data_IF_133199950738
#
_entry.id   IF_133199950738
#
_cell.length_a   1.000
_cell.length_b   1.000
_cell.length_c   1.000
_cell.angle_alpha   90.00
_cell.angle_beta   90.00
_cell.angle_gamma   90.00
#
_symmetry.space_group_name_H-M   'P 1'
#
loop_
_entity.id
_entity.type
_entity.pdbx_description
1 polymer ?
#
# COMPACT_ATOMS: atom_id res chain seq x y z
N UNK A 1 -11.85 24.46 14.26
CA UNK A 1 -12.24 23.69 14.71
C UNK A 1 -12.02 22.15 14.46
N UNK A 2 -12.04 21.32 15.31
CA UNK A 2 -11.26 19.68 15.16
C UNK A 2 -12.62 18.93 14.68
N UNK A 3 -12.28 17.83 13.85
CA UNK A 3 -13.26 17.10 13.82
C UNK A 3 -12.27 15.40 13.74
N UNK A 4 -12.70 14.62 15.11
CA UNK A 4 -12.04 13.34 14.77
C UNK A 4 -13.08 12.35 14.37
N UNK A 5 -13.13 11.61 13.43
CA UNK A 5 -13.49 10.38 12.83
C UNK A 5 -13.17 9.05 13.30
N UNK A 6 -13.88 8.14 13.49
CA UNK A 6 -13.37 6.93 13.86
C UNK A 6 -14.17 5.70 13.67
N UNK A 7 -13.53 4.93 12.73
CA UNK A 7 -14.01 3.78 11.96
C UNK A 7 -13.88 2.52 12.29
N UNK A 8 -14.61 1.72 12.17
CA UNK A 8 -13.94 -0.02 12.30
C UNK A 8 -14.97 -0.76 11.12
N UNK A 9 -14.56 -1.61 10.33
CA UNK A 9 -15.58 -2.22 9.09
C UNK A 9 -14.88 -3.24 9.38
N UNK A 10 -16.02 -4.13 8.68
CA UNK A 10 -15.55 -5.81 7.84
C UNK A 10 -16.03 -5.94 7.08
N UNK A 11 -15.61 -6.84 5.95
CA UNK A 11 -16.27 -7.00 4.48
C UNK A 11 -16.07 -9.03 4.27
N UNK A 12 -16.61 -9.33 3.95
CA UNK A 12 -16.73 -10.43 4.02
C UNK A 12 -17.27 -10.50 2.55
N UNK A 13 -16.34 -11.12 1.65
CA UNK A 13 -16.27 -11.36 0.10
C UNK A 13 -16.17 -12.23 -0.84
N UNK A 14 -17.54 -13.32 -0.87
CA UNK A 14 -17.71 -14.57 -1.48
C UNK A 14 -17.25 -14.51 -2.83
N UNK A 15 -17.18 -15.74 -3.18
CA UNK A 15 -17.71 -16.34 -4.99
C UNK A 15 -16.38 -15.70 -5.82
N UNK A 16 -15.32 -14.67 -5.75
CA UNK A 16 -14.82 -14.17 -6.14
C UNK A 16 -14.23 -14.88 -7.46
N UNK A 17 -14.00 -15.13 -8.40
CA UNK A 17 -13.54 -15.29 -9.87
C UNK A 17 -12.08 -15.79 -9.37
N UNK A 18 -11.56 -17.30 -9.82
CA UNK A 18 -10.21 -17.41 -9.76
C UNK A 18 -10.04 -18.58 -11.12
N UNK A 19 -8.69 -18.78 -11.25
CA UNK A 19 -8.51 -20.30 -11.93
C UNK A 19 -8.23 -21.32 -11.36
N UNK A 20 -9.02 -22.25 -11.31
CA UNK A 20 -8.90 -23.75 -11.16
C UNK A 20 -8.12 -24.41 -12.26
N UNK A 21 -6.94 -24.78 -12.14
CA UNK A 21 -6.18 -25.92 -13.05
C UNK A 21 -6.57 -27.28 -12.91
N UNK A 22 -6.75 -27.95 -13.80
CA UNK A 22 -6.79 -29.60 -13.81
C UNK A 22 -5.66 -29.97 -14.71
N UNK A 23 -4.90 -31.02 -14.21
CA UNK A 23 -3.60 -31.76 -14.39
C UNK A 23 -3.74 -33.18 -14.60
N UNK A 24 -3.89 -33.47 -16.25
CA UNK A 24 -3.78 -34.97 -16.30
C UNK A 24 -2.77 -35.74 -15.44
N UNK A 25 -3.25 -37.25 -15.53
CA UNK A 25 -1.98 -37.96 -14.92
C UNK A 25 -0.52 -37.81 -15.92
N UNK A 26 -0.39 -37.97 -16.89
CA UNK A 26 0.76 -37.74 -17.78
C UNK A 26 1.17 -36.62 -17.85
N UNK A 27 0.61 -35.32 -17.48
CA UNK A 27 0.82 -34.47 -17.34
C UNK A 27 1.05 -33.32 -18.38
N UNK A 28 0.67 -34.14 -19.68
CA UNK A 28 0.63 -33.61 -21.47
C UNK A 28 -0.90 -32.70 -21.39
N UNK A 29 -1.95 -32.94 -20.67
CA UNK A 29 -3.28 -32.31 -20.91
C UNK A 29 -3.37 -31.38 -19.75
N UNK A 30 -3.29 -30.33 -20.00
CA UNK A 30 -3.92 -29.29 -18.58
C UNK A 30 -4.59 -28.22 -18.97
N UNK A 31 -5.71 -27.62 -18.46
CA UNK A 31 -6.55 -26.83 -18.42
C UNK A 31 -7.02 -26.19 -17.52
N UNK A 32 -7.49 -24.66 -17.89
CA UNK A 32 -7.69 -23.87 -16.57
C UNK A 32 -9.13 -23.83 -16.69
N UNK A 33 -9.94 -23.67 -15.81
CA UNK A 33 -11.43 -23.37 -15.67
C UNK A 33 -11.28 -22.07 -14.78
N UNK A 34 -12.56 -21.33 -15.20
CA UNK A 34 -12.39 -20.02 -14.18
C UNK A 34 -14.07 -20.76 -13.19
N UNK A 35 -13.58 -20.52 -11.88
CA UNK A 35 -14.56 -20.97 -10.62
C UNK A 35 -14.67 -19.92 -9.97
N UNK A 36 -15.77 -19.61 -8.96
CA UNK A 36 -16.31 -18.72 -7.78
C UNK A 36 -15.75 -19.39 -6.62
N UNK A 37 -14.54 -19.79 -6.59
CA UNK A 37 -13.82 -20.51 -5.79
C UNK A 37 -13.13 -19.33 -4.27
N UNK A 38 -13.25 -18.26 -4.31
CA UNK A 38 -12.03 -17.66 -3.53
C UNK A 38 -12.90 -16.84 -2.78
N UNK A 39 -12.23 -16.32 -1.73
CA UNK A 39 -12.75 -15.38 -0.61
C UNK A 39 -11.95 -14.49 -0.54
N UNK A 40 -12.40 -13.37 0.15
CA UNK A 40 -11.69 -12.08 0.82
C UNK A 40 -12.45 -12.08 2.19
N UNK A 41 -11.35 -11.98 3.08
CA UNK A 41 -11.92 -10.94 4.31
C UNK A 41 -11.13 -9.98 4.92
N UNK A 42 -11.54 -8.57 4.65
CA UNK A 42 -11.22 -7.12 4.90
C UNK A 42 -11.72 -7.16 6.02
N UNK A 43 -10.71 -6.64 7.04
CA UNK A 43 -10.77 -6.29 9.09
C UNK A 43 -10.18 -4.89 9.19
N UNK A 44 -10.74 -4.27 9.50
CA UNK A 44 -9.94 -2.92 10.06
C UNK A 44 -10.31 -1.81 10.37
N UNK A 45 -9.70 -0.42 10.85
CA UNK A 45 -9.98 0.74 11.72
C UNK A 45 -9.65 1.85 10.90
N UNK A 46 -10.20 2.96 10.82
CA UNK A 46 -9.51 3.90 9.97
C UNK A 46 -9.99 4.78 11.65
N UNK A 47 -8.65 5.80 11.73
CA UNK A 47 -8.90 7.11 12.49
C UNK A 47 -8.18 8.29 11.83
N UNK A 48 -9.37 9.36 11.75
CA UNK A 48 -8.71 10.78 10.60
C UNK A 48 -9.18 11.79 11.89
N UNK A 49 -8.12 12.51 11.94
CA UNK A 49 -8.30 13.93 12.62
C UNK A 49 -8.17 15.23 11.33
N UNK A 50 -8.94 15.82 11.32
CA UNK A 50 -9.41 17.11 10.53
C UNK A 50 -9.76 18.08 11.05
N UNK A 51 -8.58 19.25 10.86
CA UNK A 51 -8.89 20.48 11.03
C UNK A 51 -9.40 21.81 9.97
N UNK A 52 -11.11 21.76 9.95
CA UNK A 52 -11.95 22.34 8.85
C UNK A 52 -11.27 23.57 8.83
N UNK A 53 -10.83 24.85 9.92
CA UNK A 53 -10.80 25.70 9.86
C UNK A 53 -9.40 26.39 10.36
N UNK A 54 -9.05 27.65 10.08
CA UNK A 54 -8.03 27.90 10.85
C UNK A 54 -7.81 29.21 9.54
N UNK A 55 -6.63 30.22 9.84
CA UNK A 55 -6.30 31.39 9.58
C UNK A 55 -4.68 31.13 8.65
N UNK A 56 -4.42 29.96 8.79
CA UNK A 56 -2.81 29.63 9.17
C UNK A 56 -2.60 27.98 8.28
N UNK A 57 -3.39 27.08 9.18
CA UNK A 57 -3.23 25.41 8.79
C UNK A 57 -4.52 25.32 8.78
N UNK A 58 -5.08 24.13 7.77
CA UNK A 58 -6.33 23.42 7.71
C UNK A 58 -5.86 22.06 7.08
N UNK A 59 -6.60 20.90 7.11
CA UNK A 59 -6.19 19.49 6.44
C UNK A 59 -7.02 18.47 7.13
N UNK A 60 -6.30 17.30 6.83
CA UNK A 60 -6.65 16.26 7.51
C UNK A 60 -5.34 15.18 7.37
N UNK A 61 -5.33 13.95 8.59
CA UNK A 61 -4.39 12.69 8.60
C UNK A 61 -5.42 12.06 8.76
N UNK A 62 -5.14 10.81 8.21
CA UNK A 62 -5.81 9.84 7.71
C UNK A 62 -4.52 8.31 8.56
N UNK A 63 -5.22 7.55 9.21
CA UNK A 63 -4.72 6.75 9.48
C UNK A 63 -5.48 5.16 9.43
N UNK A 64 -5.25 4.38 8.52
CA UNK A 64 -6.26 2.55 8.19
C UNK A 64 -5.31 1.58 9.02
N UNK A 65 -5.17 1.02 9.92
CA UNK A 65 -4.83 -0.48 10.02
C UNK A 65 -5.67 -1.50 9.38
N UNK A 66 -5.61 -2.09 8.00
CA UNK A 66 -6.25 -2.98 7.84
C UNK A 66 -5.37 -4.74 7.44
N UNK A 67 -6.17 -5.44 8.16
CA UNK A 67 -5.55 -6.78 7.52
C UNK A 67 -6.80 -7.65 6.48
N UNK A 68 -6.34 -8.33 5.53
CA UNK A 68 -7.00 -9.26 4.30
C UNK A 68 -6.23 -10.45 4.94
N UNK A 69 -7.36 -11.26 4.48
CA UNK A 69 -7.20 -12.51 4.55
C UNK A 69 -7.74 -13.25 3.08
N UNK A 70 -7.39 -13.81 2.73
CA UNK A 70 -7.63 -14.31 0.99
C UNK A 70 -7.27 -16.26 1.33
N UNK A 71 -8.40 -16.52 0.72
CA UNK A 71 -8.31 -17.89 0.12
C UNK A 71 -9.06 -18.74 -0.59
N UNK A 72 -9.26 -20.04 -0.63
CA UNK A 72 -10.10 -20.85 -1.93
C UNK A 72 -10.94 -21.84 -0.67
N UNK A 73 -12.45 -22.21 -1.46
CA UNK A 73 -13.29 -23.09 -1.39
C UNK A 73 -12.88 -23.78 -2.13
N UNK A 74 -12.14 -24.75 -1.46
CA UNK A 74 -11.80 -25.74 -2.50
C UNK A 74 -10.41 -25.87 -2.88
N UNK A 75 -9.54 -26.54 -3.62
CA UNK A 75 -8.27 -26.44 -4.36
C UNK A 75 -8.00 -25.47 -5.71
N UNK A 76 -6.89 -24.62 -5.55
CA UNK A 76 -6.44 -24.04 -6.71
C UNK A 76 -6.01 -25.45 -7.51
N UNK A 77 -5.84 -26.24 -7.66
CA UNK A 77 -5.15 -27.45 -8.24
C UNK A 77 -5.47 -28.41 -8.42
N UNK A 78 -6.06 -29.37 -9.44
CA UNK A 78 -6.87 -30.68 -9.36
C UNK A 78 -5.74 -31.70 -9.98
N UNK A 79 -5.11 -32.94 -9.80
CA UNK A 79 -4.38 -33.97 -10.05
C UNK A 79 -4.57 -34.86 -10.48
N UNK A 80 -4.97 -35.42 -11.87
CA UNK A 80 -5.58 -36.41 -12.28
C UNK A 80 -5.07 -37.75 -11.43
N UNK A 81 -3.93 -37.79 -11.15
CA UNK A 81 -2.91 -38.73 -10.65
C UNK A 81 -3.00 -38.58 -8.76
N UNK A 82 -3.86 -39.69 -8.49
CA UNK A 82 -3.83 -39.78 -6.64
C UNK A 82 -2.95 -39.40 -5.85
N UNK A 83 -1.06 -39.75 -5.97
CA UNK A 83 -0.20 -39.57 -5.15
C UNK A 83 0.25 -37.87 -5.22
N UNK A 84 0.07 -37.19 -6.76
CA UNK A 84 0.25 -35.83 -6.83
C UNK A 84 -0.75 -35.30 -6.07
N UNK A 85 -1.97 -35.62 -6.15
CA UNK A 85 -3.24 -34.92 -5.56
C UNK A 85 -3.02 -34.57 -4.02
N UNK A 86 -2.70 -36.18 -3.74
CA UNK A 86 -2.39 -35.75 -2.09
C UNK A 86 -1.31 -35.24 -1.69
N UNK A 87 -0.16 -35.02 -2.38
CA UNK A 87 1.36 -33.89 -1.94
C UNK A 87 0.53 -32.72 -2.18
N UNK A 88 0.27 -32.63 -3.27
CA UNK A 88 -0.72 -31.38 -3.06
C UNK A 88 -1.30 -30.76 -2.39
N UNK A 89 -2.31 -31.33 -1.89
CA UNK A 89 -3.45 -31.15 -0.41
C UNK A 89 -2.50 -31.06 0.94
N UNK A 90 -1.96 -31.82 1.20
CA UNK A 90 -0.23 -31.71 1.98
C UNK A 90 0.50 -30.65 1.70
N UNK A 91 0.45 -30.20 0.98
CA UNK A 91 1.45 -28.56 0.87
C UNK A 91 0.83 -27.64 1.10
N UNK A 92 -0.40 -27.80 -0.02
CA UNK A 92 -1.12 -26.40 -0.29
C UNK A 92 -1.80 -25.82 0.85
N UNK A 93 -1.86 -24.35 1.34
CA UNK A 93 -2.43 -23.59 2.77
C UNK A 93 -3.74 -22.87 1.62
N UNK A 94 -4.89 -23.62 2.06
CA UNK A 94 -5.83 -22.66 1.56
C UNK A 94 -6.46 -21.88 1.86
N UNK A 95 -5.70 -20.76 3.13
CA UNK A 95 -5.69 -19.38 3.44
C UNK A 95 -4.42 -18.94 3.86
N UNK A 96 -4.30 -17.49 3.27
CA UNK A 96 -2.85 -16.88 3.38
C UNK A 96 -3.19 -16.26 5.02
N UNK A 97 -1.95 -16.22 5.91
CA UNK A 97 -1.99 -15.81 7.55
C UNK A 97 -2.27 -14.48 7.08
N UNK A 98 -3.19 -13.70 7.78
CA UNK A 98 -2.99 -12.42 7.45
C UNK A 98 -1.95 -11.54 8.33
N UNK A 99 -1.85 -10.72 7.52
CA UNK A 99 -0.49 -9.48 7.89
C UNK A 99 -1.32 -7.90 7.78
N UNK A 100 -1.01 -7.19 8.84
CA UNK A 100 -1.86 -5.76 9.02
C UNK A 100 -0.38 -4.69 7.73
N UNK A 101 -1.30 -4.16 7.04
CA UNK A 101 -0.54 -3.07 6.36
C UNK A 101 -1.22 -1.70 6.65
N UNK A 102 -0.59 -1.49 7.66
CA UNK A 102 -1.09 -0.18 7.91
C UNK A 102 -0.49 1.35 6.79
N UNK A 103 -1.18 2.04 6.45
CA UNK A 103 -1.07 3.35 5.94
C UNK A 103 -1.63 4.66 6.68
N UNK A 104 -0.73 5.26 6.07
CA UNK A 104 -1.25 6.92 6.63
C UNK A 104 -1.30 7.82 5.13
N UNK A 105 -2.47 8.34 5.18
CA UNK A 105 -2.89 9.58 4.13
C UNK A 105 -2.87 10.77 5.08
N UNK A 106 -2.36 11.79 4.38
CA UNK A 106 -2.19 13.24 5.10
C UNK A 106 -2.48 14.63 3.82
N UNK A 107 -3.48 15.26 3.89
CA UNK A 107 -2.98 16.62 2.99
C UNK A 107 -3.19 17.63 4.19
N UNK A 108 -2.55 18.83 4.32
CA UNK A 108 -2.35 19.59 4.94
C UNK A 108 -2.33 21.09 4.27
N UNK A 109 -2.75 21.95 4.35
CA UNK A 109 -2.83 23.32 3.58
C UNK A 109 -2.34 24.68 4.82
N UNK A 110 -0.86 24.73 4.50
CA UNK A 110 -0.60 25.90 4.92
C UNK A 110 -1.09 26.83 4.35
N UNK A 111 -1.15 27.81 4.97
CA UNK A 111 -1.95 29.30 3.85
C UNK A 111 -1.75 30.72 4.61
N UNK A 112 -1.24 31.60 4.21
CA UNK A 112 -1.26 33.07 4.80
C UNK A 112 -3.11 33.56 4.68
N UNK A 113 -3.29 34.74 6.01
CA UNK A 113 -4.24 34.97 5.89
C UNK A 113 -4.18 35.48 5.05
N UNK A 114 -5.50 36.71 3.74
CA UNK A 114 -5.68 37.36 2.57
C UNK A 114 -5.01 38.60 2.68
N UNK A 115 -4.82 39.26 3.77
CA UNK A 115 -4.11 40.85 4.25
C UNK A 115 -2.98 40.30 4.89
N UNK A 116 -2.33 39.07 4.67
CA UNK A 116 -0.69 38.89 5.09
C UNK A 116 0.63 39.66 4.78
N UNK A 117 1.22 40.57 4.79
CA UNK A 117 2.26 40.67 3.90
C UNK A 117 2.33 42.29 3.40
N UNK A 118 3.48 42.42 2.88
CA UNK A 118 3.64 43.97 2.03
C UNK A 118 2.25 44.19 0.62
N UNK A 119 1.75 45.15 1.67
CA UNK A 119 0.64 45.38 0.39
C UNK A 119 0.98 46.49 -1.18
N UNK A 120 0.67 45.83 -2.16
CA UNK A 120 1.69 46.96 -2.89
C UNK A 120 0.30 47.05 -4.52
N UNK A 121 -0.02 48.74 -4.46
CA UNK A 121 -0.78 48.61 -5.38
C UNK A 121 -2.57 48.18 -5.06
N UNK A 122 -2.86 47.75 -3.34
CA UNK A 122 -4.05 46.97 -2.91
C UNK A 122 -3.69 45.77 -3.23
N UNK A 123 -2.51 45.02 -3.45
CA UNK A 123 -2.59 43.36 -3.66
C UNK A 123 -1.72 43.27 -2.12
N UNK A 124 -1.83 42.14 -1.72
CA UNK A 124 -1.04 41.49 -0.65
C UNK A 124 0.20 40.44 -1.36
N UNK A 125 1.28 40.89 -1.70
CA UNK A 125 1.96 39.60 -2.47
C UNK A 125 2.11 38.41 -1.63
N UNK A 126 2.30 38.33 -0.43
CA UNK A 126 2.15 36.49 0.40
C UNK A 126 0.60 36.28 0.80
N UNK A 127 -0.36 37.67 0.65
CA UNK A 127 -1.32 37.00 1.34
C UNK A 127 -2.24 36.31 0.44
N UNK A 128 -2.56 35.00 1.02
CA UNK A 128 -3.68 34.11 0.55
C UNK A 128 -2.70 33.07 -0.59
N UNK A 129 -1.75 33.05 -0.01
CA UNK A 129 -0.78 31.75 -0.87
C UNK A 129 -0.42 30.52 0.11
N UNK A 130 -1.16 29.60 -0.43
CA UNK A 130 -1.67 28.46 -0.04
C UNK A 130 -0.25 27.28 -0.64
N UNK A 131 0.06 26.25 1.03
CA UNK A 131 0.79 25.53 0.29
C UNK A 131 0.43 24.08 0.57
N UNK A 132 -0.14 23.32 -0.40
CA UNK A 132 -0.67 21.81 0.16
C UNK A 132 0.52 20.68 0.61
N UNK A 133 0.68 20.09 1.53
CA UNK A 133 1.51 19.37 1.64
C UNK A 133 0.93 17.43 1.85
N UNK A 134 0.76 16.95 1.01
CA UNK A 134 0.33 15.90 0.49
C UNK A 134 1.15 14.75 1.05
N UNK A 135 0.91 13.96 1.65
CA UNK A 135 1.70 13.09 2.05
C UNK A 135 0.87 11.23 2.03
N UNK A 136 1.85 10.42 1.55
CA UNK A 136 1.13 8.84 1.88
C UNK A 136 2.04 8.15 2.19
N UNK A 137 2.10 7.26 3.14
CA UNK A 137 2.80 6.49 3.79
C UNK A 137 2.40 5.23 4.04
N UNK A 138 2.71 3.76 3.32
CA UNK A 138 2.46 2.34 3.77
C UNK A 138 3.00 1.77 3.60
N UNK A 139 3.06 0.74 5.15
CA UNK A 139 4.28 -0.25 5.77
C UNK A 139 4.49 -1.02 4.05
N UNK A 140 5.21 -1.46 4.38
CA UNK A 140 5.44 -3.06 3.47
C UNK A 140 4.92 -3.98 3.32
N UNK A 141 4.59 -4.63 2.54
CA UNK A 141 3.92 -6.21 2.46
C UNK A 141 4.31 -7.16 2.98
N UNK A 142 4.50 -8.07 3.98
CA UNK A 142 4.99 -9.46 4.26
C UNK A 142 5.09 -10.42 3.45
N UNK A 143 6.45 -11.04 2.88
CA UNK A 143 6.30 -12.56 2.08
C UNK A 143 6.82 -13.32 2.66
N UNK A 144 7.08 -14.25 2.24
CA UNK A 144 7.62 -15.93 2.69
C UNK A 144 9.21 -16.05 2.03
N UNK A 145 10.54 -15.69 2.26
CA UNK A 145 11.35 -15.90 1.51
C UNK A 145 12.24 -17.40 2.46
N UNK A 146 11.70 -18.43 1.37
CA UNK A 146 12.08 -19.74 1.78
C UNK A 146 13.21 -20.30 1.13
N UNK A 147 14.08 -19.98 0.49
CA UNK A 147 14.74 -20.73 -0.64
C UNK A 147 15.08 -22.60 0.09
N UNK A 148 15.09 -22.32 0.70
CA UNK A 148 15.37 -24.04 1.44
C UNK A 148 14.35 -24.66 1.60
N UNK A 149 12.47 -24.15 1.42
CA UNK A 149 11.62 -24.85 1.74
C UNK A 149 11.59 -25.91 3.36
N UNK A 150 11.97 -24.84 3.89
CA UNK A 150 11.78 -25.15 5.40
C UNK A 150 10.37 -25.18 6.05
N UNK A 151 9.93 -26.11 6.47
CA UNK A 151 8.69 -26.10 7.22
C UNK A 151 8.54 -24.95 8.21
N UNK A 152 8.02 -24.84 8.23
CA UNK A 152 6.94 -23.57 9.28
C UNK A 152 7.71 -21.69 8.66
N UNK A 153 8.23 -21.48 8.06
CA UNK A 153 8.83 -20.55 7.56
C UNK A 153 8.02 -19.65 6.33
N UNK A 154 6.73 -18.69 7.64
CA UNK A 154 6.37 -17.67 6.29
C UNK A 154 5.83 -16.31 6.96
N UNK A 155 6.36 -15.49 5.99
CA UNK A 155 5.86 -14.04 5.69
C UNK A 155 6.98 -13.46 6.95
N UNK A 156 8.18 -13.96 6.50
CA UNK A 156 9.53 -13.98 7.84
C UNK A 156 10.28 -12.48 6.62
N UNK A 157 10.00 -11.89 6.02
CA UNK A 157 10.14 -10.78 5.50
C UNK A 157 9.27 -9.84 5.03
N UNK A 158 9.61 -8.32 5.32
CA UNK A 158 9.16 -7.33 5.31
C UNK A 158 9.83 -6.88 3.36
N UNK A 159 8.99 -6.35 3.04
CA UNK A 159 9.21 -4.96 2.48
C UNK A 159 9.43 -3.88 2.71
N UNK A 160 10.40 -2.45 2.13
CA UNK A 160 10.74 -1.47 2.84
C UNK A 160 9.13 -0.91 2.70
N UNK A 161 9.13 -0.20 3.56
CA UNK A 161 7.91 0.90 3.60
C UNK A 161 7.82 1.83 2.26
N UNK A 162 6.56 2.21 1.80
CA UNK A 162 6.50 3.19 0.31
C UNK A 162 6.24 4.07 1.56
N UNK A 163 6.65 5.52 0.91
CA UNK A 163 6.13 6.96 1.19
C UNK A 163 6.32 7.59 0.27
N UNK A 164 5.31 8.55 0.04
CA UNK A 164 5.58 9.97 -1.07
C UNK A 164 5.47 11.36 -0.07
N UNK A 165 5.61 12.38 -0.48
CA UNK A 165 5.40 13.93 -0.39
C UNK A 165 5.18 14.64 -1.64
N UNK A 166 4.07 15.16 -2.33
CA UNK A 166 4.00 15.81 -2.96
C UNK A 166 3.75 17.63 -2.58
N UNK A 167 3.72 18.58 -3.01
CA UNK A 167 3.63 19.88 -2.23
C UNK A 167 3.12 20.55 -3.68
N UNK A 168 2.23 21.80 -3.68
CA UNK A 168 1.22 22.34 -4.52
C UNK A 168 1.44 23.15 -3.56
N UNK A 169 1.48 24.52 -4.40
CA UNK A 169 1.69 25.81 -4.19
C UNK A 169 0.63 27.04 -5.01
N UNK A 170 -0.01 27.78 -4.67
CA UNK A 170 -0.77 28.55 -5.79
C UNK A 170 -1.25 29.75 -4.52
N UNK A 171 -1.46 30.64 -5.62
CA UNK A 171 -2.01 32.05 -5.24
C UNK A 171 -2.44 32.79 -6.38
N UNK A 172 -3.69 33.41 -5.63
CA UNK A 172 -4.38 34.50 -6.65
C UNK A 172 -4.22 35.74 -6.87
N UNK A 173 -3.83 36.21 -7.68
CA UNK A 173 -4.05 37.51 -7.97
C UNK A 173 -4.92 38.18 -8.52
N UNK A 174 -5.81 39.79 -8.14
CA UNK A 174 -6.70 40.10 -8.63
C UNK A 174 -6.08 41.20 -9.51
N UNK A 175 -6.36 41.27 -10.75
CA UNK A 175 -6.05 42.16 -11.77
C UNK A 175 -7.13 43.07 -12.22
N UNK A 176 -7.53 43.59 -11.74
CA UNK A 176 -9.55 44.30 -12.03
C UNK A 176 -10.28 43.38 -11.97
N UNK A 177 -10.96 43.19 -12.90
CA UNK A 177 -12.15 42.26 -13.31
C UNK A 177 -11.61 40.60 -13.49
N UNK A 178 -10.14 40.72 -13.50
CA UNK A 178 -9.77 39.00 -13.79
C UNK A 178 -9.07 38.64 -12.57
N UNK A 179 -8.92 37.39 -12.70
CA UNK A 179 -8.41 36.87 -11.36
C UNK A 179 -7.26 35.43 -11.72
N UNK A 180 -6.17 36.03 -11.88
CA UNK A 180 -4.88 35.27 -12.27
C UNK A 180 -4.59 34.49 -11.09
N UNK A 181 -4.70 32.96 -11.54
CA UNK A 181 -4.51 31.95 -10.63
C UNK A 181 -2.64 31.29 -10.75
N UNK A 182 -1.70 31.82 -10.44
CA UNK A 182 -0.10 31.38 -10.47
C UNK A 182 -0.43 29.38 -9.32
N UNK A 183 0.43 28.72 -9.75
CA UNK A 183 0.26 27.44 -9.64
C UNK A 183 2.17 26.55 -9.67
N UNK A 184 1.78 25.90 -8.99
CA UNK A 184 3.54 24.82 -9.26
C UNK A 184 3.07 23.37 -8.55
N UNK A 185 3.42 22.50 -8.63
CA UNK A 185 2.94 21.65 -8.69
C UNK A 185 4.77 20.49 -8.69
N UNK A 186 5.10 20.15 -7.24
CA UNK A 186 6.40 19.01 -6.91
C UNK A 186 5.52 17.83 -6.49
N UNK A 187 5.95 16.65 -7.49
CA UNK A 187 5.43 15.37 -7.21
C UNK A 187 7.10 14.80 -6.51
N UNK A 188 6.68 14.12 -5.69
CA UNK A 188 7.83 13.14 -4.38
C UNK A 188 9.02 14.03 -4.10
N UNK A 189 8.74 15.01 -3.80
CA UNK A 189 9.31 16.58 -3.28
C UNK A 189 11.12 15.69 -2.22
N UNK A 190 10.79 14.69 -1.74
CA UNK A 190 11.98 13.60 -1.36
C UNK A 190 12.65 12.83 -2.03
N UNK A 191 12.44 13.04 -3.60
CA UNK A 191 12.77 12.03 -4.57
C UNK A 191 13.12 10.67 -4.15
N UNK A 192 12.41 10.33 -3.04
CA UNK A 192 11.76 8.70 -2.53
C UNK A 192 11.98 7.56 -4.29
N UNK A 193 12.94 6.32 -3.70
CA UNK A 193 12.91 5.83 -4.65
C UNK A 193 11.90 4.69 -4.09
N UNK A 194 10.92 4.37 -5.16
CA UNK A 194 9.63 3.53 -4.39
C UNK A 194 10.27 1.95 -5.76
N UNK A 195 10.26 0.99 -4.70
CA UNK A 195 10.45 -0.35 -5.01
C UNK A 195 8.90 -0.30 -6.41
N UNK A 196 9.15 -0.67 -7.25
CA UNK A 196 8.33 -1.12 -8.37
C UNK A 196 8.16 -2.98 -8.34
N UNK A 197 7.01 -2.98 -7.99
CA UNK A 197 7.28 -4.81 -8.00
C UNK A 197 7.54 -5.67 -9.42
N UNK A 198 7.58 -4.96 -10.67
CA UNK A 198 8.02 -5.30 -11.78
C UNK A 198 8.90 -6.25 -11.78
N UNK A 199 9.25 -6.93 -10.99
CA UNK A 199 10.54 -7.78 -10.89
C UNK A 199 12.20 -7.03 -10.83
N UNK A 200 12.68 -8.58 -10.17
CA UNK A 200 14.49 -7.92 -10.63
C UNK A 200 14.76 -8.33 -12.05
N UNK A 201 15.63 -7.73 -12.64
CA UNK A 201 16.42 -8.22 -14.29
C UNK A 201 16.39 -9.80 -13.66
N UNK A 202 17.44 -9.96 -12.70
CA UNK A 202 17.67 -11.31 -12.82
C UNK A 202 17.57 -12.18 -10.85
N UNK A 203 17.60 -13.17 -10.98
CA UNK A 203 17.69 -13.60 -9.66
C UNK A 203 19.24 -13.04 -8.74
N UNK A 204 20.19 -13.17 -9.13
CA UNK A 204 20.78 -12.24 -8.41
C UNK A 204 20.44 -10.63 -7.73
N UNK A 205 19.73 -9.83 -8.62
CA UNK A 205 19.01 -9.00 -8.11
C UNK A 205 18.23 -8.95 -6.84
N UNK A 206 17.61 -9.85 -7.05
CA UNK A 206 16.79 -10.76 -6.21
C UNK A 206 16.97 -11.15 -5.11
N UNK A 207 17.93 -11.86 -5.30
CA UNK A 207 18.71 -12.49 -4.25
C UNK A 207 19.55 -10.96 -2.71
N UNK A 208 20.22 -10.34 -3.79
CA UNK A 208 20.91 -9.40 -3.21
C UNK A 208 20.18 -8.33 -2.18
N UNK A 209 18.79 -7.95 -3.02
CA UNK A 209 17.44 -7.43 -2.41
C UNK A 209 17.27 -7.79 -1.06
N UNK A 210 16.98 -8.91 -1.00
CA UNK A 210 16.58 -9.90 -0.28
C UNK A 210 17.27 -9.71 1.67
N UNK A 211 18.80 -10.31 0.86
CA UNK A 211 19.97 -9.85 1.80
C UNK A 211 20.12 -8.71 2.03
N UNK A 212 19.88 -8.00 1.95
CA UNK A 212 19.65 -6.36 2.30
C UNK A 212 18.99 -6.17 3.21
N UNK A 213 17.24 -7.01 3.42
CA UNK A 213 16.45 -6.68 4.55
C UNK A 213 16.72 -7.17 5.95
N UNK A 214 16.42 -6.72 7.07
CA UNK A 214 16.24 -7.21 7.64
C UNK A 214 15.22 -7.90 8.48
N UNK A 215 15.89 -9.24 8.94
CA UNK A 215 15.14 -10.28 9.11
C UNK A 215 15.36 -10.21 10.35
N UNK A 216 14.50 -11.61 11.45
CA UNK A 216 14.21 -11.79 12.67
C UNK A 216 15.66 -12.20 12.99
N UNK A 217 16.30 -12.46 14.34
CA UNK A 217 17.55 -13.12 14.54
C UNK A 217 16.93 -14.84 14.52
N UNK A 218 15.84 -15.17 14.68
CA UNK A 218 15.25 -16.65 14.56
C UNK A 218 15.35 -17.72 13.25
N UNK A 219 15.76 -16.54 11.90
CA UNK A 219 15.21 -16.82 10.73
C UNK A 219 17.08 -16.15 10.43
N UNK A 220 17.84 -15.93 11.09
CA UNK A 220 18.80 -15.47 10.79
C UNK A 220 20.10 -16.43 10.09
N UNK A 221 19.67 -17.58 10.17
CA UNK A 221 20.73 -18.92 10.23
C UNK A 221 21.54 -18.88 8.60
N UNK A 222 21.21 -18.38 7.65
CA UNK A 222 22.20 -18.69 6.85
C UNK A 222 21.86 -17.21 5.30
N UNK A 223 20.96 -16.54 5.72
CA UNK A 223 20.54 -15.74 4.61
C UNK A 223 20.75 -14.52 4.81
N UNK A 224 22.16 -14.00 5.07
CA UNK A 224 22.85 -12.48 5.57
C UNK A 224 21.64 -11.67 5.76
N UNK A 225 22.93 -10.99 6.88
CA UNK A 225 22.08 -9.89 7.80
C UNK A 225 22.44 -9.73 8.01
N UNK A 226 22.35 -8.10 8.67
CA UNK A 226 23.14 -6.88 9.32
C UNK A 226 22.28 -6.69 10.53
#
# INVERSE_FOLDING_TARGET
SYLVHLAAYYKDIKDQQNYTRYISANSKVNYSQLTANSYEDIRGFEIELSKLKGDWVTGFINYEYRVNTSGYFGLERYYENPGDQREYELSNKKQSKPRPIPRIKSVIDFHTPNNFGPNINGQYLIGGLHMNVITRWSAGSWFTYNPNNVPGIEYNVRYVDNYNIDLKFSKIFNAGKIKIKVYADIYNALNTKIFSGYGFEDGFDYNYYMQSLHMSKDYAGELGYN
#
